data_IF_402462099999
#
_entry.id   IF_402462099999
#
_cell.length_a   1.000
_cell.length_b   1.000
_cell.length_c   1.000
_cell.angle_alpha   90.00
_cell.angle_beta   90.00
_cell.angle_gamma   90.00
#
_symmetry.space_group_name_H-M   'P 1'
#
loop_
_entity.id
_entity.type
_entity.pdbx_description
1 polymer ?
#
# COMPACT_ATOMS: atom_id res chain seq x y z
N UNK A 1 -10.48 10.88 -12.28
CA UNK A 1 -9.38 11.86 -11.47
C UNK A 1 -8.27 11.31 -10.98
N UNK A 2 -8.19 9.94 -11.48
CA UNK A 2 -6.19 9.21 -11.03
C UNK A 2 -5.75 9.78 -12.23
N UNK A 3 -5.54 9.44 -13.54
CA UNK A 3 -5.13 10.00 -14.52
C UNK A 3 -4.94 11.17 -14.34
N UNK A 4 -5.46 12.45 -13.99
CA UNK A 4 -5.04 13.95 -13.75
C UNK A 4 -3.75 14.04 -12.88
N UNK A 5 -3.43 12.98 -11.94
CA UNK A 5 -2.29 12.75 -11.39
C UNK A 5 -1.22 12.20 -12.07
N UNK A 6 -1.15 11.42 -13.25
CA UNK A 6 -0.01 10.77 -14.12
C UNK A 6 0.37 10.04 -13.05
N UNK A 7 0.02 9.04 -11.91
CA UNK A 7 0.42 7.93 -11.37
C UNK A 7 1.36 7.17 -12.05
N UNK A 8 2.60 7.10 -11.29
CA UNK A 8 3.39 5.52 -11.43
C UNK A 8 3.32 4.31 -11.10
N UNK A 9 2.38 4.15 -10.60
CA UNK A 9 1.87 2.87 -9.62
C UNK A 9 0.36 3.24 -8.93
N UNK A 10 -0.13 2.51 -8.32
CA UNK A 10 -1.96 2.42 -7.23
C UNK A 10 -1.60 1.21 -6.56
N UNK A 11 -2.01 2.07 -5.33
CA UNK A 11 -1.87 1.23 -3.54
C UNK A 11 -3.17 1.09 -3.46
N UNK A 12 -3.87 0.07 -3.39
CA UNK A 12 -5.14 -0.38 -2.17
C UNK A 12 -4.42 -0.41 -0.83
N UNK A 13 -5.27 0.09 -0.15
CA UNK A 13 -4.85 0.22 1.34
C UNK A 13 -5.83 -0.90 2.04
N UNK A 14 -5.14 -0.87 3.40
CA UNK A 14 -6.30 -2.30 4.44
C UNK A 14 -7.85 -1.59 4.52
N UNK A 15 -8.67 -2.29 4.71
CA UNK A 15 -9.61 -1.85 5.26
C UNK A 15 -10.85 -2.41 5.73
N UNK A 16 -11.98 -1.99 6.66
CA UNK A 16 -12.89 -3.27 7.87
C UNK A 16 -13.55 -4.24 6.72
N UNK A 17 -13.68 -3.37 5.75
CA UNK A 17 -15.12 -4.50 4.51
C UNK A 17 -14.59 -5.71 4.40
N UNK A 18 -15.24 -6.94 4.17
CA UNK A 18 -15.03 -8.13 3.32
C UNK A 18 -15.67 -7.65 2.12
N UNK A 19 -14.51 -8.01 0.86
CA UNK A 19 -14.64 -7.71 -0.62
C UNK A 19 -16.04 -8.39 -1.08
N UNK A 20 -16.68 -9.80 -0.83
CA UNK A 20 -17.81 -10.33 -1.29
C UNK A 20 -19.41 -9.52 -0.64
N UNK A 21 -19.14 -8.39 0.64
CA UNK A 21 -20.18 -8.03 0.73
C UNK A 21 -21.00 -6.71 -0.17
N UNK A 22 -22.25 -6.80 -0.14
CA UNK A 22 -22.90 -6.06 -1.35
C UNK A 22 -22.20 -4.25 -1.16
N UNK A 23 -22.01 -3.75 0.08
CA UNK A 23 -21.69 -2.36 0.54
C UNK A 23 -19.66 -2.13 0.78
N UNK A 24 -19.28 -3.34 0.07
CA UNK A 24 -17.43 -3.02 0.17
C UNK A 24 -17.35 -1.63 -0.82
N UNK A 25 -16.85 -1.58 -0.23
CA UNK A 25 -15.90 0.21 -1.27
C UNK A 25 -14.83 -0.62 -2.50
N UNK A 26 -15.85 -1.05 -3.73
CA UNK A 26 -15.10 -1.25 -4.61
C UNK A 26 -14.86 -0.19 -5.63
N UNK A 27 -13.47 -0.08 -6.19
CA UNK A 27 -13.31 0.87 -7.19
C UNK A 27 -13.70 0.31 -8.78
N UNK A 28 -14.25 1.30 -9.36
CA UNK A 28 -14.09 1.14 -10.62
C UNK A 28 -13.47 0.41 -11.70
N UNK A 29 -14.08 -0.67 -12.20
CA UNK A 29 -12.67 -1.48 -13.15
C UNK A 29 -12.39 -0.73 -13.61
N UNK A 30 -12.30 0.21 -14.33
CA UNK A 30 -11.11 1.36 -15.16
C UNK A 30 -9.65 1.04 -14.37
N UNK A 31 -10.07 1.01 -13.26
CA UNK A 31 -8.53 1.52 -12.87
C UNK A 31 -7.43 0.33 -13.06
N UNK A 32 -8.58 -0.81 -12.85
CA UNK A 32 -6.98 -2.32 -13.14
C UNK A 32 -7.14 -2.24 -14.87
N UNK A 33 -7.65 -1.65 -15.54
CA UNK A 33 -7.41 -1.52 -17.53
C UNK A 33 -6.33 -0.67 -17.43
N UNK A 34 -5.99 0.35 -16.17
CA UNK A 34 -4.77 1.38 -16.86
C UNK A 34 -3.69 1.02 -17.19
N UNK A 35 -2.56 -0.20 -17.04
CA UNK A 35 -1.62 -0.81 -17.18
C UNK A 35 -1.20 -0.23 -16.59
N UNK A 36 -1.11 0.04 -15.01
CA UNK A 36 -0.41 0.35 -13.53
C UNK A 36 0.05 -0.58 -12.82
N UNK A 37 0.99 -0.16 -12.45
CA UNK A 37 1.65 -1.35 -11.69
C UNK A 37 0.72 -1.16 -10.22
N UNK A 38 0.20 -2.68 -9.89
CA UNK A 38 -0.78 -2.53 -8.65
C UNK A 38 -0.34 -2.71 -7.40
N UNK A 39 -0.52 -2.71 -6.15
CA UNK A 39 -0.31 -3.30 -4.87
C UNK A 39 -1.25 -3.22 -4.16
N UNK A 40 -1.79 -4.31 -3.52
CA UNK A 40 -3.28 -4.38 -2.60
C UNK A 40 -2.50 -4.78 -1.63
N UNK A 41 -2.69 -4.45 -0.25
CA UNK A 41 -2.52 -4.51 1.17
C UNK A 41 -3.78 -4.54 2.16
N UNK A 42 -3.86 -6.07 3.03
CA UNK A 42 -4.89 -6.62 3.45
C UNK A 42 -6.13 -6.54 2.78
N UNK A 43 -6.96 -5.69 3.21
CA UNK A 43 -8.30 -5.57 2.05
C UNK A 43 -8.06 -5.18 0.50
N UNK A 44 -6.96 -4.49 0.13
CA UNK A 44 -6.64 -4.25 -1.08
C UNK A 44 -5.88 -5.74 -2.02
N UNK A 45 -5.38 -6.40 -1.27
CA UNK A 45 -4.90 -7.92 -1.51
C UNK A 45 -6.51 -9.06 -1.60
N UNK A 46 -7.11 -8.77 -1.31
CA UNK A 46 -8.55 -9.54 -1.48
C UNK A 46 -9.42 -9.16 -2.81
N UNK A 47 -9.13 -7.62 -2.43
CA UNK A 47 -9.54 -7.00 -3.73
C UNK A 47 -8.93 -7.38 -5.44
N UNK A 48 -7.52 -7.80 -4.92
CA UNK A 48 -6.70 -8.10 -6.05
C UNK A 48 -7.34 -9.53 -6.34
N UNK A 49 -7.25 -10.28 -5.45
CA UNK A 49 -7.45 -11.59 -5.26
C UNK A 49 -9.01 -11.78 -6.58
N UNK A 50 -9.92 -10.81 -5.85
CA UNK A 50 -11.60 -10.91 -6.48
C UNK A 50 -11.51 -10.67 -7.62
N UNK A 51 -10.40 -9.34 -7.87
CA UNK A 51 -10.63 -8.96 -9.20
C UNK A 51 -10.24 -9.78 -10.40
N UNK A 52 -9.43 -10.45 -10.24
CA UNK A 52 -8.59 -11.16 -11.17
C UNK A 52 -9.21 -12.34 -11.10
N UNK A 53 -10.19 -12.44 -10.57
CA UNK A 53 -10.65 -13.91 -10.76
C UNK A 53 -10.31 -15.13 -9.87
N UNK A 54 -9.49 -15.14 -8.38
CA UNK A 54 -9.62 -15.54 -7.39
C UNK A 54 -10.38 -15.63 -6.84
N UNK A 55 -10.69 -16.15 -5.45
CA UNK A 55 -11.93 -16.25 -4.46
C UNK A 55 -11.52 -15.87 -2.98
N UNK A 56 -11.85 -15.15 -2.15
CA UNK A 56 -11.76 -14.80 -1.22
C UNK A 56 -12.89 -15.30 -0.17
N UNK A 57 -12.54 -15.89 0.83
CA UNK A 57 -13.67 -16.63 1.82
C UNK A 57 -13.38 -16.14 3.61
N UNK A 58 -14.37 -16.31 4.50
CA UNK A 58 -13.91 -15.79 5.52
C UNK A 58 -13.08 -17.04 6.22
N UNK A 59 -11.55 -16.74 6.97
CA UNK A 59 -11.12 -16.92 7.64
C UNK A 59 -11.03 -17.60 8.90
N UNK A 60 -9.89 -17.76 9.78
CA UNK A 60 -9.64 -17.82 11.21
C UNK A 60 -8.88 -16.55 11.27
N UNK A 61 -9.67 -15.79 12.06
CA UNK A 61 -8.82 -14.40 12.41
C UNK A 61 -7.24 -14.74 12.87
N UNK A 62 -6.58 -14.09 11.92
CA UNK A 62 -4.99 -13.88 12.06
C UNK A 62 -4.27 -11.95 12.93
N UNK A 63 -4.18 -12.24 13.63
CA UNK A 63 -3.69 -11.30 14.59
C UNK A 63 -2.95 -10.80 14.82
N UNK A 64 -2.04 -9.47 14.95
CA UNK A 64 -0.38 -9.83 15.57
C UNK A 64 0.89 -10.24 14.79
N UNK A 65 1.81 -10.62 15.46
CA UNK A 65 2.92 -10.74 14.41
C UNK A 65 2.73 -12.13 14.24
N UNK A 66 3.09 -12.49 12.71
CA UNK A 66 3.62 -13.94 11.96
C UNK A 66 4.59 -13.71 11.27
N UNK A 67 5.15 -14.93 10.74
CA UNK A 67 6.30 -15.32 10.37
C UNK A 67 6.17 -15.12 9.05
N UNK A 68 6.51 -14.66 8.30
CA UNK A 68 6.57 -14.73 6.46
C UNK A 68 7.46 -14.92 5.84
N UNK A 69 7.04 -16.57 5.95
CA UNK A 69 7.93 -16.98 4.61
C UNK A 69 8.23 -16.81 2.87
N UNK A 70 8.90 -16.69 2.40
CA UNK A 70 9.47 -16.15 1.21
C UNK A 70 9.10 -17.99 0.57
N UNK A 71 8.46 -18.05 -0.30
CA UNK A 71 8.03 -18.77 -1.29
C UNK A 71 8.90 -18.83 -2.52
N UNK A 72 8.50 -17.61 -3.24
CA UNK A 72 9.21 -17.58 -4.53
C UNK A 72 10.08 -16.11 -4.77
N UNK A 73 10.96 -16.21 -5.83
CA UNK A 73 11.55 -14.45 -5.97
C UNK A 73 10.39 -13.76 -6.49
N UNK A 74 10.13 -12.29 -6.06
CA UNK A 74 9.70 -11.20 -6.76
C UNK A 74 9.99 -10.40 -7.05
N UNK A 75 9.76 -9.05 -7.73
CA UNK A 75 10.35 -7.76 -7.44
C UNK A 75 10.09 -7.27 -6.26
N UNK A 76 8.92 -7.58 -5.88
CA UNK A 76 8.37 -6.82 -4.20
C UNK A 76 9.35 -7.20 -3.35
N UNK A 77 9.30 -8.83 -3.17
CA UNK A 77 10.33 -9.02 -2.08
C UNK A 77 11.49 -9.02 -2.08
N UNK A 78 12.09 -8.53 -3.23
CA UNK A 78 13.50 -9.06 -3.59
C UNK A 78 14.26 -8.58 -2.12
N UNK A 79 15.31 -9.09 -2.15
CA UNK A 79 16.37 -8.73 -0.67
C UNK A 79 15.81 -8.78 0.59
N UNK A 80 14.45 -9.39 0.73
CA UNK A 80 14.04 -9.52 1.85
C UNK A 80 14.26 -10.71 2.60
N UNK A 81 15.41 -11.45 2.69
CA UNK A 81 15.58 -12.92 3.55
C UNK A 81 14.69 -13.72 3.08
N UNK A 82 14.91 -15.39 3.62
CA UNK A 82 14.19 -16.21 3.58
C UNK A 82 12.99 -16.23 4.16
N UNK A 83 12.87 -15.43 5.55
CA UNK A 83 11.37 -15.00 6.32
C UNK A 83 11.85 -13.99 6.92
N UNK A 84 10.56 -13.52 7.22
CA UNK A 84 10.51 -12.21 8.00
C UNK A 84 8.90 -11.70 8.79
N UNK A 85 9.11 -11.27 10.17
CA UNK A 85 7.99 -10.93 11.13
C UNK A 85 7.16 -9.70 10.31
N UNK A 86 5.99 -10.44 9.86
CA UNK A 86 5.27 -9.65 9.24
C UNK A 86 3.56 -9.51 10.54
N UNK A 87 3.08 -7.85 10.70
CA UNK A 87 2.03 -7.78 11.12
C UNK A 87 0.68 -7.70 10.33
N UNK A 88 0.27 -8.81 11.00
CA UNK A 88 -1.23 -9.60 10.58
C UNK A 88 -2.93 -8.69 11.30
N UNK A 89 -3.79 -8.25 10.05
CA UNK A 89 -4.70 -8.26 11.15
C UNK A 89 -6.06 -7.86 9.90
N UNK A 90 -6.65 -9.55 9.35
CA UNK A 90 -7.40 -10.14 8.55
C UNK A 90 -8.41 -11.19 9.56
N UNK A 91 -9.34 -11.08 8.90
CA UNK A 91 -10.40 -12.37 8.94
C UNK A 91 -11.06 -12.90 7.87
N UNK A 92 -10.35 -12.46 6.55
CA UNK A 92 -10.97 -12.64 5.14
C UNK A 92 -9.25 -13.36 4.68
N UNK A 93 -9.38 -14.40 3.91
CA UNK A 93 -8.16 -14.87 3.27
C UNK A 93 -8.12 -14.92 1.98
N UNK A 94 -7.64 -15.05 0.96
CA UNK A 94 -7.00 -15.73 -0.43
C UNK A 94 -7.27 -17.59 -0.33
N UNK A 95 -8.87 -17.85 -0.83
CA UNK A 95 -8.70 -19.60 -0.90
C UNK A 95 -8.47 -19.85 -2.49
N UNK A 96 -8.43 -18.94 -3.25
CA UNK A 96 -7.78 -19.87 -4.50
C UNK A 96 -7.38 -18.18 -5.32
N UNK A 97 -6.17 -18.40 -5.52
CA UNK A 97 -5.38 -16.74 -6.36
C UNK A 97 -5.86 -16.93 -7.83
N UNK A 98 -5.66 -15.88 -8.51
CA UNK A 98 -6.34 -15.87 -9.91
C UNK A 98 -4.88 -16.93 -10.77
N UNK A 99 -5.73 -16.86 -11.55
CA UNK A 99 -5.07 -17.89 -13.26
C UNK A 99 -3.82 -16.85 -13.34
N UNK A 100 -2.90 -16.88 -13.77
CA UNK A 100 -1.09 -15.96 -14.23
C UNK A 100 -0.91 -15.23 -12.69
N UNK A 101 -0.95 -15.89 -11.36
CA UNK A 101 -0.54 -15.32 -10.32
C UNK A 101 0.32 -16.72 -9.59
N UNK A 102 1.26 -16.11 -8.53
CA UNK A 102 2.19 -17.22 -8.11
C UNK A 102 2.23 -16.48 -6.68
N UNK A 103 2.18 -17.53 -5.39
CA UNK A 103 2.35 -17.68 -4.03
C UNK A 103 3.83 -16.55 -4.18
N UNK A 104 4.22 -15.85 -3.26
CA UNK A 104 5.38 -15.25 -3.36
C UNK A 104 5.74 -15.32 -1.77
N UNK A 105 5.37 -15.77 -0.76
CA UNK A 105 4.85 -15.69 0.58
C UNK A 105 3.61 -16.51 1.26
N UNK A 106 4.09 -17.25 2.52
CA UNK A 106 2.97 -17.49 3.62
C UNK A 106 3.33 -17.36 5.07
N UNK A 107 2.15 -17.45 5.49
CA UNK A 107 2.44 -17.99 6.92
C UNK A 107 1.41 -18.66 7.42
N UNK A 108 1.95 -19.45 8.68
CA UNK A 108 0.86 -20.23 9.45
C UNK A 108 -1.03 -20.51 9.06
N UNK A 109 -1.46 -19.17 9.05
CA UNK A 109 -2.73 -18.46 9.24
C UNK A 109 -3.23 -18.23 7.80
N UNK A 110 -1.92 -17.90 6.82
CA UNK A 110 -2.74 -17.86 5.58
C UNK A 110 -1.56 -18.16 4.49
N UNK A 111 -1.84 -19.08 3.85
CA UNK A 111 -1.44 -19.73 3.06
C UNK A 111 -0.89 -18.97 1.52
N UNK A 112 -1.62 -17.66 1.08
CA UNK A 112 -1.21 -16.51 -0.37
C UNK A 112 -0.63 -15.31 0.80
N UNK A 113 -0.27 -15.35 1.49
CA UNK A 113 0.07 -14.10 2.49
C UNK A 113 0.31 -12.96 1.83
N UNK A 114 1.30 -13.52 0.30
CA UNK A 114 1.82 -12.89 -0.31
C UNK A 114 1.24 -13.30 -1.79
N UNK A 115 1.09 -12.73 -2.97
CA UNK A 115 1.06 -13.46 -4.42
C UNK A 115 1.61 -12.35 -5.21
N UNK A 116 2.20 -12.54 -6.72
CA UNK A 116 2.38 -11.72 -7.38
C UNK A 116 2.02 -12.27 -8.93
N UNK A 117 2.15 -11.49 -9.66
CA UNK A 117 2.31 -11.60 -11.12
C UNK A 117 3.03 -10.68 -11.84
N UNK A 118 4.22 -11.06 -12.07
CA UNK A 118 5.17 -9.95 -12.74
C UNK A 118 4.71 -9.61 -13.69
N UNK A 119 3.97 -10.54 -14.55
CA UNK A 119 3.41 -9.61 -16.29
C UNK A 119 2.94 -9.02 -16.06
N UNK A 120 2.12 -8.60 -15.12
CA UNK A 120 1.04 -7.58 -15.22
C UNK A 120 1.36 -6.80 -14.13
N UNK A 121 2.69 -6.68 -13.33
CA UNK A 121 2.93 -6.03 -12.40
C UNK A 121 2.27 -5.50 -11.16
N UNK A 122 1.60 -6.69 -11.00
CA UNK A 122 0.20 -6.64 -9.94
C UNK A 122 0.71 -7.51 -8.55
N UNK A 123 0.54 -6.82 -7.41
CA UNK A 123 1.16 -7.83 -6.15
C UNK A 123 0.46 -7.62 -5.50
N UNK A 124 -0.36 -8.22 -4.45
CA UNK A 124 -1.12 -8.59 -3.07
C UNK A 124 -0.37 -9.13 -1.83
N UNK A 125 -0.80 -7.94 -0.87
CA UNK A 125 -0.13 -9.14 0.06
C UNK A 125 -0.91 -8.72 1.59
N UNK A 126 -1.26 -9.46 2.14
CA UNK A 126 -2.08 -10.10 3.39
C UNK A 126 -1.81 -8.85 4.52
N UNK A 127 -0.35 -8.84 4.77
CA UNK A 127 0.06 -8.13 6.12
C UNK A 127 0.26 -6.40 5.68
N UNK A 128 0.55 -6.15 6.43
CA UNK A 128 1.05 -4.52 6.98
C UNK A 128 2.30 -4.04 6.59
N UNK A 129 2.71 -3.59 5.47
CA UNK A 129 3.97 -3.21 5.36
C UNK A 129 4.36 -2.17 5.71
N UNK A 130 3.37 -1.35 6.03
CA UNK A 130 3.19 0.08 6.32
C UNK A 130 3.67 0.51 7.99
N UNK A 131 3.27 -0.70 8.72
CA UNK A 131 2.95 -0.27 10.03
C UNK A 131 4.56 -1.15 10.78
N UNK A 132 5.69 -0.66 11.79
CA UNK A 132 6.38 -0.92 12.03
C UNK A 132 7.03 -2.14 13.16
N UNK A 133 5.48 -2.73 13.36
CA UNK A 133 5.91 -4.07 14.06
C UNK A 133 6.30 -4.79 12.88
N UNK A 134 6.21 -4.91 10.96
CA UNK A 134 6.40 -5.46 10.02
C UNK A 134 8.05 -5.08 10.08
N UNK A 135 8.64 -6.34 10.34
CA UNK A 135 10.18 -6.12 9.98
C UNK A 135 10.13 -5.64 8.23
N UNK A 136 11.52 -5.51 7.67
CA UNK A 136 12.07 -4.62 6.61
C UNK A 136 10.40 -4.33 5.65
N UNK A 137 9.46 -3.99 6.50
CA UNK A 137 8.15 -3.44 5.98
C UNK A 137 8.36 -2.13 4.32
N UNK A 138 9.63 -1.13 5.37
CA UNK A 138 9.68 -0.06 4.38
C UNK A 138 10.31 -0.35 3.41
N UNK A 139 11.66 -1.44 3.17
CA UNK A 139 11.92 -2.17 2.04
C UNK A 139 11.21 -2.42 0.63
N UNK A 140 10.11 -3.28 1.50
CA UNK A 140 8.97 -3.87 0.45
C UNK A 140 8.31 -2.82 0.03
N UNK A 141 7.92 -1.56 0.65
CA UNK A 141 7.37 -0.50 0.14
C UNK A 141 8.13 0.16 -0.78
N UNK A 142 9.46 0.88 -0.57
CA UNK A 142 10.60 1.04 -1.63
C UNK A 142 10.71 0.15 -2.89
N UNK A 143 10.92 -1.06 -2.77
CA UNK A 143 10.19 -2.17 -4.08
C UNK A 143 9.34 -1.92 -4.88
N UNK A 144 8.49 -1.82 -4.72
CA UNK A 144 7.30 -1.59 -4.91
C UNK A 144 7.12 0.18 -5.90
N UNK A 145 7.62 0.99 -5.12
CA UNK A 145 7.54 2.23 -5.38
C UNK A 145 9.26 2.84 -6.25
N UNK A 146 9.87 1.88 -6.29
CA UNK A 146 11.24 2.29 -6.98
C UNK A 146 11.73 1.55 -7.66
N UNK A 147 11.35 0.33 -7.72
CA UNK A 147 11.55 -1.20 -8.99
C UNK A 147 10.55 -1.45 -9.82
N UNK A 148 9.46 -1.61 -8.94
CA UNK A 148 7.96 -2.16 -10.00
C UNK A 148 7.61 -0.56 -10.71
N UNK A 149 7.44 0.16 -9.57
CA UNK A 149 6.64 1.67 -10.44
C UNK A 149 7.84 2.81 -11.33
N UNK A 150 8.79 2.01 -11.04
CA UNK A 150 10.23 2.87 -11.37
C UNK A 150 10.08 4.78 -11.20
N UNK A 151 9.14 4.44 -9.87
CA UNK A 151 9.11 6.40 -9.55
C UNK A 151 10.73 6.82 -9.38
N UNK A 152 10.51 8.25 -9.04
CA UNK A 152 11.79 8.91 -8.66
C UNK A 152 11.74 8.92 -7.30
N UNK A 153 12.72 9.09 -6.84
CA UNK A 153 13.15 9.72 -5.21
C UNK A 153 13.13 11.27 -5.42
N UNK A 154 12.25 11.92 -5.58
CA UNK A 154 12.98 13.11 -6.28
C UNK A 154 11.92 14.40 -4.43
N UNK A 155 11.15 13.60 -3.93
CA UNK A 155 10.49 14.34 -2.89
C UNK A 155 11.27 13.96 -1.34
N UNK A 156 11.27 15.20 -1.30
CA UNK A 156 12.58 15.43 0.71
C UNK A 156 11.53 16.48 0.99
N UNK A 157 11.32 16.09 2.33
CA UNK A 157 10.85 16.97 3.54
C UNK A 157 11.64 18.97 3.36
N UNK A 158 12.88 18.87 2.66
CA UNK A 158 13.39 20.08 2.37
C UNK A 158 12.85 21.08 1.13
N UNK A 159 12.41 20.39 0.12
CA UNK A 159 11.69 20.55 -1.23
C UNK A 159 10.20 20.88 -0.85
N UNK A 160 9.86 19.68 0.32
CA UNK A 160 8.55 20.31 0.33
C UNK A 160 8.38 21.68 1.04
N UNK A 161 9.13 21.62 2.01
CA UNK A 161 9.05 23.18 2.84
C UNK A 161 9.13 24.87 1.93
N UNK A 162 10.17 23.88 1.15
CA UNK A 162 10.43 24.80 -0.16
C UNK A 162 9.21 25.36 -0.76
N UNK A 163 8.30 24.41 -1.75
CA UNK A 163 7.56 24.73 -1.92
C UNK A 163 5.87 24.77 -1.11
N UNK A 164 6.34 24.42 -0.03
CA UNK A 164 4.69 24.98 0.90
C UNK A 164 5.10 26.60 1.59
N UNK A 165 6.36 26.98 1.39
CA UNK A 165 6.67 28.76 1.55
C UNK A 165 6.53 28.84 0.14
N UNK A 166 7.12 29.03 -1.06
CA UNK A 166 6.53 29.25 -2.44
C UNK A 166 5.40 29.51 -2.94
N UNK A 167 4.25 28.77 -2.11
CA UNK A 167 3.02 28.64 -2.17
C UNK A 167 2.10 29.34 -1.80
N UNK A 168 2.15 29.51 -0.52
CA UNK A 168 1.80 30.07 1.07
C UNK A 168 2.43 31.65 0.15
N UNK A 169 3.51 32.26 0.03
CA UNK A 169 3.96 33.35 -0.59
C UNK A 169 3.38 34.37 -1.78
N UNK A 170 2.45 33.23 -2.30
CA UNK A 170 2.16 33.66 -3.42
C UNK A 170 0.68 34.15 -2.91
N UNK A 171 -0.15 33.71 -2.26
CA UNK A 171 -1.46 34.55 -1.22
C UNK A 171 -0.88 35.65 -0.71
N UNK A 172 -2.13 36.79 -1.93
CA UNK A 172 -2.02 38.14 -1.39
C UNK A 172 -3.05 38.41 -0.33
N UNK A 173 -2.35 39.51 0.65
CA UNK A 173 -3.63 39.75 1.95
C UNK A 173 -3.23 39.38 3.18
N UNK A 174 -3.80 39.69 4.33
CA UNK A 174 -3.53 39.44 5.47
C UNK A 174 -3.89 38.25 6.14
N UNK A 175 -3.01 37.19 6.50
CA UNK A 175 -2.91 35.82 7.16
C UNK A 175 -3.01 35.96 9.07
N UNK A 176 -4.54 35.22 9.30
CA UNK A 176 -4.35 35.07 10.36
C UNK A 176 -4.40 33.70 11.12
N UNK A 177 -3.30 33.52 12.12
CA UNK A 177 -3.28 31.93 11.76
C UNK A 177 -3.75 32.11 13.90
N UNK A 178 -4.08 31.02 14.40
CA UNK A 178 -4.21 30.80 15.54
C UNK A 178 -3.48 29.84 16.41
N UNK A 179 -2.60 30.50 17.04
CA UNK A 179 -1.42 29.09 17.59
C UNK A 179 -1.71 28.34 19.10
N UNK A 180 -1.72 27.45 18.84
CA UNK A 180 -2.42 26.98 20.31
C UNK A 180 -1.12 26.70 21.15
N UNK A 181 -0.15 26.43 20.86
CA UNK A 181 0.95 26.25 21.35
C UNK A 181 1.61 25.17 21.42
N UNK A 182 0.75 24.09 20.29
CA UNK A 182 1.54 22.84 20.34
C UNK A 182 2.10 22.87 19.14
N UNK A 183 2.74 21.83 18.79
CA UNK A 183 3.58 21.67 17.31
C UNK A 183 3.29 21.61 16.20
N UNK A 184 2.33 21.60 15.63
CA UNK A 184 1.60 21.66 14.36
C UNK A 184 0.91 23.39 14.40
N UNK A 185 0.92 23.73 15.01
CA UNK A 185 0.80 25.30 14.99
C UNK A 185 1.63 26.05 15.19
N UNK A 186 2.63 25.59 15.56
CA UNK A 186 3.64 26.14 15.59
C UNK A 186 4.30 26.27 13.82
N UNK A 187 4.18 24.84 13.93
CA UNK A 187 5.00 24.47 12.34
C UNK A 187 4.13 25.40 11.41
N UNK A 188 2.99 25.29 11.36
CA UNK A 188 1.95 26.53 10.65
C UNK A 188 2.61 27.66 10.43
N UNK A 189 2.34 28.17 11.62
CA UNK A 189 2.81 29.82 12.08
C UNK A 189 4.46 30.08 11.31
N UNK A 190 5.41 29.08 11.81
CA UNK A 190 6.77 29.35 10.87
C UNK A 190 7.06 29.65 9.52
N UNK A 191 5.80 28.32 8.94
CA UNK A 191 5.83 28.08 7.05
C UNK A 191 4.94 29.70 6.71
N UNK A 192 4.25 30.34 7.27
CA UNK A 192 3.72 31.62 6.81
C UNK A 192 4.76 32.71 7.26
N UNK A 193 5.13 32.64 8.23
CA UNK A 193 6.54 34.03 8.43
C UNK A 193 7.32 34.30 7.03
#
# INVERSE_FOLDING_TARGET
EIQKHNPKGIIFSGGPSSVYNSEAPLPENKIFEMDLPLLGICYGHQLIVNKFGGKVKRANKEYGSSLLTIDNDSDLLNGIGESVRAWMSHGDEAEEIPSGFKIIGHTEGAKAAAIASDEKSVYGIQFHPEVVHTEQGTEILKNFVLKVCNAKQDWTMEGFIETAVEKISKIDGNVLCGVSGGIDSTVVALLID
#
